data_IF_523349873634
#
_entry.id   IF_523349873634
#
_cell.length_a   1.000
_cell.length_b   1.000
_cell.length_c   1.000
_cell.angle_alpha   90.00
_cell.angle_beta   90.00
_cell.angle_gamma   90.00
#
_symmetry.space_group_name_H-M   'P 1'
#
loop_
_entity.id
_entity.type
_entity.pdbx_description
1 polymer ?
#
# COMPACT_ATOMS: atom_id res chain seq x y z
N UNK A 1 7.39 -14.46 -0.55
CA UNK A 1 9.00 -14.35 -0.95
C UNK A 1 9.50 -13.38 -0.41
N UNK A 2 10.54 -13.76 -0.49
CA UNK A 2 11.87 -12.60 -0.20
C UNK A 2 12.85 -12.48 -1.19
N UNK A 3 13.26 -11.23 -1.58
CA UNK A 3 14.25 -10.40 -2.28
C UNK A 3 14.67 -9.49 -1.98
N UNK A 4 16.34 -9.42 -2.76
CA UNK A 4 16.93 -7.95 -2.22
C UNK A 4 16.91 -7.33 -3.72
N UNK A 5 16.66 -5.96 -3.71
CA UNK A 5 16.98 -4.93 -4.34
C UNK A 5 18.04 -4.53 -4.71
N UNK A 6 18.02 -3.98 -6.17
CA UNK A 6 19.80 -3.04 -6.46
C UNK A 6 19.85 -2.51 -5.63
N UNK A 7 19.41 -1.70 -5.07
CA UNK A 7 20.44 -1.09 -3.71
C UNK A 7 20.02 -1.73 -2.14
N UNK A 8 20.22 -2.92 -2.23
CA UNK A 8 20.25 -4.21 -0.74
C UNK A 8 19.26 -4.16 0.13
N UNK A 9 18.66 -3.76 -0.27
CA UNK A 9 17.24 -3.62 0.72
C UNK A 9 16.92 -4.86 0.34
N UNK A 10 15.78 -5.29 1.69
CA UNK A 10 15.09 -6.62 1.41
C UNK A 10 13.58 -6.07 0.77
N UNK A 11 13.12 -7.20 -0.13
CA UNK A 11 11.74 -6.47 -0.57
C UNK A 11 10.79 -8.08 -0.58
N UNK A 12 10.07 -8.12 0.66
CA UNK A 12 9.26 -8.91 1.07
C UNK A 12 7.83 -8.95 0.04
N UNK A 13 7.06 -9.76 -0.27
CA UNK A 13 6.14 -9.62 -0.96
C UNK A 13 4.92 -11.25 -0.60
N UNK A 14 3.91 -10.82 -0.37
CA UNK A 14 2.89 -11.26 0.17
C UNK A 14 1.40 -11.34 -1.02
N UNK A 15 1.42 -12.50 -1.37
CA UNK A 15 0.37 -12.70 -2.42
C UNK A 15 -0.93 -12.09 -2.18
N UNK A 16 -1.31 -12.56 -1.16
CA UNK A 16 -2.52 -12.58 -0.11
C UNK A 16 -2.60 -12.16 0.84
N UNK A 17 -3.55 -11.05 1.54
CA UNK A 17 -3.43 -10.99 2.57
C UNK A 17 -4.45 -11.42 3.53
N UNK A 18 -3.33 -11.46 5.37
CA UNK A 18 -4.65 -12.00 6.04
C UNK A 18 -6.11 -11.56 6.20
N UNK A 19 -6.55 -12.26 6.70
CA UNK A 19 -8.11 -11.48 6.67
C UNK A 19 -8.39 -10.72 7.96
N UNK A 20 -8.93 -9.66 7.66
CA UNK A 20 -9.07 -8.29 8.69
C UNK A 20 -7.63 -7.39 8.24
N UNK A 21 -6.93 -7.77 6.87
CA UNK A 21 -6.26 -6.43 6.36
C UNK A 21 -6.56 -5.57 6.09
N UNK A 22 -7.80 -5.61 4.85
CA UNK A 22 -8.49 -4.79 4.25
C UNK A 22 -10.00 -5.07 4.87
N UNK A 23 -10.68 -3.71 5.01
CA UNK A 23 -12.13 -3.36 5.39
C UNK A 23 -12.63 -2.49 4.46
N UNK A 24 -13.60 -3.04 3.28
CA UNK A 24 -14.19 -1.92 2.72
C UNK A 24 -15.72 -2.82 2.23
N UNK A 25 -16.52 -2.03 2.87
CA UNK A 25 -17.65 -2.69 2.87
C UNK A 25 -17.87 -4.54 2.86
N UNK A 26 -17.21 -4.53 3.98
CA UNK A 26 -16.74 -6.32 4.51
C UNK A 26 -15.21 -6.41 4.41
N UNK A 27 -14.42 -7.66 4.91
CA UNK A 27 -13.03 -7.99 4.69
C UNK A 27 -13.32 -8.64 2.84
N UNK A 28 -11.99 -7.49 2.61
CA UNK A 28 -11.73 -7.67 1.22
C UNK A 28 -10.21 -8.26 1.21
N UNK A 29 -9.63 -8.87 2.15
CA UNK A 29 -8.16 -8.69 2.14
C UNK A 29 -7.70 -10.01 1.18
N UNK A 30 -8.41 -11.15 1.04
CA UNK A 30 -8.31 -12.09 -0.07
C UNK A 30 -8.25 -11.18 -1.48
N UNK A 31 -8.18 -9.79 -1.82
CA UNK A 31 -8.41 -9.13 -3.22
C UNK A 31 -7.16 -8.66 -3.17
N UNK A 32 -6.62 -8.34 -2.14
CA UNK A 32 -5.42 -7.75 -2.19
C UNK A 32 -3.61 -8.37 -2.02
N UNK A 33 -2.66 -8.29 -2.39
CA UNK A 33 -1.55 -8.58 -1.88
C UNK A 33 -0.67 -7.00 -1.77
N UNK A 34 0.29 -7.76 -1.02
CA UNK A 34 1.37 -6.82 -0.32
C UNK A 34 3.17 -6.87 -0.84
N UNK A 35 3.67 -5.62 -1.06
CA UNK A 35 5.13 -5.82 -1.12
C UNK A 35 5.85 -4.64 -0.05
N UNK A 36 6.89 -4.93 0.47
CA UNK A 36 7.21 -3.61 1.99
C UNK A 36 9.11 -4.05 1.03
N UNK A 37 9.03 -2.78 1.42
CA UNK A 37 10.73 -2.56 1.38
C UNK A 37 11.65 -2.41 2.52
N UNK A 38 12.58 -3.64 2.83
CA UNK A 38 12.63 -2.94 4.04
C UNK A 38 14.26 -2.53 4.15
N UNK A 39 14.68 -1.56 4.61
CA UNK A 39 16.24 -0.72 4.91
C UNK A 39 16.35 -0.92 5.77
N UNK A 40 17.86 -0.68 5.56
CA UNK A 40 19.05 -0.82 6.83
C UNK A 40 19.52 0.60 7.27
N UNK A 41 19.32 1.33 8.46
CA UNK A 41 20.06 2.97 8.72
C UNK A 41 20.92 2.76 10.25
N UNK A 42 22.19 2.27 9.95
CA UNK A 42 22.83 1.98 10.79
C UNK A 42 22.49 0.53 11.81
N UNK A 43 22.47 0.49 12.93
CA UNK A 43 21.33 -0.52 13.36
C UNK A 43 19.95 -0.77 13.59
N UNK A 44 19.16 -0.33 12.85
CA UNK A 44 17.93 0.59 12.95
C UNK A 44 17.65 -0.22 11.26
N UNK A 45 16.44 -1.34 11.39
CA UNK A 45 15.81 -2.24 10.13
C UNK A 45 14.43 -1.52 10.39
N UNK A 46 14.10 -1.16 9.36
CA UNK A 46 12.70 -0.55 9.51
C UNK A 46 11.85 -0.54 7.66
N UNK A 47 10.44 -0.64 7.78
CA UNK A 47 10.10 -0.86 6.49
C UNK A 47 10.09 0.49 5.66
N UNK A 48 10.96 0.48 4.77
CA UNK A 48 10.46 2.21 3.46
C UNK A 48 9.89 2.50 2.79
N UNK A 49 8.90 1.19 2.45
CA UNK A 49 8.04 1.30 1.43
C UNK A 49 7.29 0.12 1.48
N UNK A 50 5.71 0.46 1.41
CA UNK A 50 4.48 -0.63 2.03
C UNK A 50 3.60 -0.43 0.84
N UNK A 51 3.42 -1.08 0.37
CA UNK A 51 2.77 -1.04 -1.49
C UNK A 51 1.55 -1.99 -1.10
N UNK A 52 0.05 -1.82 -1.22
CA UNK A 52 -0.90 -2.50 -0.85
C UNK A 52 -1.85 -2.32 -2.30
N UNK A 53 -1.94 -3.66 -3.08
CA UNK A 53 -2.47 -3.55 -4.53
C UNK A 53 -3.55 -4.64 -4.15
N UNK A 54 -4.89 -4.15 -5.06
CA UNK A 54 -5.95 -5.45 -5.67
C UNK A 54 -5.43 -6.33 -6.72
N UNK A 55 -5.35 -7.78 -6.44
CA UNK A 55 -4.80 -8.46 -6.98
C UNK A 55 -5.57 -8.71 -8.49
N UNK A 56 -6.84 -8.35 -8.71
CA UNK A 56 -8.01 -8.78 -9.19
C UNK A 56 -9.03 -8.04 -8.83
N UNK A 57 -9.54 -7.30 -10.18
CA UNK A 57 -11.39 -6.40 -9.99
C UNK A 57 -11.95 -7.15 -9.24
N UNK A 58 -12.36 -6.28 -8.24
CA UNK A 58 -13.62 -6.97 -7.36
C UNK A 58 -14.69 -5.76 -7.17
N UNK A 59 -16.08 -6.56 -6.23
CA UNK A 59 -17.08 -6.17 -6.57
C UNK A 59 -17.18 -5.16 -4.78
N UNK A 60 -17.55 -3.80 -4.81
CA UNK A 60 -17.86 -3.06 -3.11
C UNK A 60 -19.02 -3.50 -3.14
N UNK A 61 -20.12 -3.50 -3.68
CA UNK A 61 -21.73 -3.72 -3.94
C UNK A 61 -21.89 -3.99 -5.23
N UNK A 62 -23.33 -4.22 -5.32
CA UNK A 62 -23.96 -5.36 -6.01
C UNK A 62 -23.66 -4.45 -7.26
N UNK A 63 -23.62 -2.88 -7.35
CA UNK A 63 -23.82 -1.69 -8.04
C UNK A 63 -22.07 -1.06 -8.70
N UNK A 64 -21.26 -1.30 -7.60
CA UNK A 64 -19.91 -0.63 -7.38
C UNK A 64 -18.74 -1.95 -7.47
N UNK A 65 -17.84 -1.78 -8.79
CA UNK A 65 -17.33 -2.31 -9.09
C UNK A 65 -15.72 -1.56 -8.63
N UNK A 66 -14.85 -1.88 -8.23
CA UNK A 66 -13.11 -1.52 -8.27
C UNK A 66 -12.50 -2.43 -9.02
N UNK A 67 -11.64 -1.87 -10.73
CA UNK A 67 -11.19 -2.46 -11.59
C UNK A 67 -9.12 -2.31 -10.95
N UNK A 68 -9.32 -1.68 -10.12
CA UNK A 68 -7.84 -1.09 -9.72
C UNK A 68 -7.81 -0.60 -8.53
N UNK A 69 -6.66 -0.74 -7.43
CA UNK A 69 -6.01 -0.27 -6.52
C UNK A 69 -5.14 -0.43 -6.33
N UNK A 70 -4.72 0.79 -5.60
CA UNK A 70 -3.05 1.03 -4.78
C UNK A 70 -3.09 1.89 -4.14
N UNK A 71 -2.46 1.29 -3.21
CA UNK A 71 -1.78 2.63 -1.80
C UNK A 71 -0.22 2.25 -1.89
N UNK A 72 0.46 3.06 -1.74
CA UNK A 72 1.83 3.33 -1.63
C UNK A 72 2.16 3.61 -0.40
N UNK A 73 2.68 3.77 0.41
CA UNK A 73 3.37 4.54 1.71
C UNK A 73 4.57 4.29 1.92
N UNK A 74 5.48 5.35 1.95
CA UNK A 74 6.79 5.78 1.80
C UNK A 74 7.22 5.99 3.22
N UNK A 75 8.25 6.02 3.91
CA UNK A 75 8.24 6.42 5.21
C UNK A 75 10.13 6.54 4.86
N UNK A 76 10.33 7.27 6.47
CA UNK A 76 11.41 7.75 6.51
C UNK A 76 11.75 7.70 8.05
N UNK A 77 13.20 7.49 8.28
CA UNK A 77 13.27 7.55 10.21
C UNK A 77 13.33 9.38 10.39
N UNK A 78 12.32 9.05 11.37
CA UNK A 78 12.65 10.58 12.24
C UNK A 78 13.44 11.51 12.99
N UNK A 79 13.26 11.66 13.76
CA UNK A 79 14.38 12.80 15.05
C UNK A 79 14.78 11.33 16.25
N UNK A 80 13.22 10.59 16.60
CA UNK A 80 13.21 9.61 17.75
C UNK A 80 14.23 8.40 17.15
N UNK A 81 14.21 8.37 15.77
CA UNK A 81 14.63 6.89 15.25
C UNK A 81 13.22 6.13 14.85
N UNK A 82 12.51 6.62 14.94
CA UNK A 82 11.06 6.12 14.32
C UNK A 82 10.87 5.83 13.13
N UNK A 83 10.08 5.24 12.55
CA UNK A 83 9.65 4.84 10.96
C UNK A 83 8.69 5.96 11.29
N UNK A 84 8.03 7.27 10.07
CA UNK A 84 7.24 8.24 9.83
C UNK A 84 6.86 7.79 8.20
N UNK A 85 5.71 8.17 8.38
CA UNK A 85 5.35 8.07 6.94
C UNK A 85 5.28 9.50 6.00
N UNK A 86 6.17 9.78 5.23
CA UNK A 86 6.57 11.22 4.40
C UNK A 86 5.85 11.04 3.16
N UNK A 87 5.24 10.25 2.70
CA UNK A 87 4.19 10.39 1.49
C UNK A 87 3.11 8.73 1.40
N UNK A 88 2.08 9.20 1.23
CA UNK A 88 1.01 8.37 0.90
C UNK A 88 0.44 8.28 -0.31
N UNK A 89 0.45 7.85 -1.39
CA UNK A 89 -0.63 7.59 -2.79
C UNK A 89 -1.80 6.49 -3.01
N UNK A 90 -2.86 6.84 -3.03
CA UNK A 90 -3.66 6.05 -3.17
C UNK A 90 -4.17 6.35 -4.46
N UNK A 91 -4.56 5.33 -5.35
CA UNK A 91 -4.91 5.46 -7.08
C UNK A 91 -5.82 4.32 -7.05
N UNK A 92 -6.88 4.12 -7.62
CA UNK A 92 -7.85 3.43 -8.28
C UNK A 92 -8.83 3.79 -8.73
N UNK A 93 -9.33 2.54 -9.67
CA UNK A 93 -10.13 2.90 -10.51
C UNK A 93 -11.76 2.10 -10.52
N UNK A 94 -12.70 2.85 -10.79
CA UNK A 94 -13.99 2.01 -10.57
C UNK A 94 -14.78 2.30 -11.34
N UNK A 95 -16.17 1.48 -11.56
CA UNK A 95 -17.17 1.61 -12.15
C UNK A 95 -18.31 1.78 -11.13
N UNK A 96 -19.34 1.73 -12.12
CA UNK A 96 -21.07 1.53 -11.52
C UNK A 96 -21.67 2.01 -12.85
N UNK A 97 -23.43 1.38 -12.63
CA UNK A 97 -23.75 2.11 -13.93
C UNK A 97 -23.51 3.36 -14.21
N UNK A 98 -23.88 3.57 -15.48
CA UNK A 98 -23.41 4.81 -16.10
C UNK A 98 -22.49 5.68 -16.10
N UNK A 99 -21.40 4.98 -15.41
CA UNK A 99 -20.17 5.73 -14.39
C UNK A 99 -19.09 5.02 -14.38
N UNK A 100 -17.35 5.64 -15.08
CA UNK A 100 -16.53 5.30 -14.50
C UNK A 100 -15.19 5.93 -14.60
N UNK A 101 -14.69 5.94 -13.59
CA UNK A 101 -13.65 6.90 -13.51
C UNK A 101 -12.26 6.45 -12.52
N UNK A 102 -11.18 7.26 -12.57
CA UNK A 102 -10.11 7.21 -12.20
C UNK A 102 -9.25 8.23 -11.20
N UNK A 103 -9.55 7.80 -9.78
CA UNK A 103 -8.91 9.30 -8.60
C UNK A 103 -7.69 8.81 -7.97
N UNK A 104 -6.68 9.52 -7.97
CA UNK A 104 -5.18 9.52 -7.16
C UNK A 104 -5.26 10.87 -6.41
N UNK A 105 -5.33 9.80 -5.18
CA UNK A 105 -4.94 11.16 -3.94
C UNK A 105 -3.79 11.14 -3.48
N UNK A 106 -2.83 12.11 -3.34
CA UNK A 106 -1.27 11.78 -3.20
C UNK A 106 -0.86 12.71 -1.63
N UNK A 107 -0.89 12.44 -0.59
CA UNK A 107 -0.68 13.34 0.94
C UNK A 107 0.66 13.47 0.93
N UNK A 108 1.55 14.00 1.22
CA UNK A 108 3.00 14.62 1.51
C UNK A 108 2.61 15.17 2.95
N UNK A 109 3.64 14.09 4.09
CA UNK A 109 3.72 14.84 5.16
C UNK A 109 5.44 15.82 5.66
N UNK A 110 4.97 16.80 6.70
CA UNK A 110 6.12 17.66 6.55
C UNK A 110 6.20 17.00 8.33
N UNK A 111 7.58 16.93 9.20
CA UNK A 111 7.45 17.11 10.33
C UNK A 111 8.52 18.02 11.34
N UNK A 112 8.56 18.84 12.03
CA UNK A 112 9.03 19.41 12.54
C UNK A 112 10.23 18.63 13.00
N UNK A 113 11.23 19.06 12.89
CA UNK A 113 12.63 18.05 13.49
C UNK A 113 12.50 17.09 13.09
#
# INVERSE_FOLDING_TARGET
SRVTDAQGNTVLKIAKLPSGSVDMAGDRSDKFGGEAIVATAGPTTYVKQLRVSAREPFRLMVVAKIDRFDIVNDYALGKAGRPVVVRSVQEYAGSRPGESGTVRNEVVYSYDG
#
